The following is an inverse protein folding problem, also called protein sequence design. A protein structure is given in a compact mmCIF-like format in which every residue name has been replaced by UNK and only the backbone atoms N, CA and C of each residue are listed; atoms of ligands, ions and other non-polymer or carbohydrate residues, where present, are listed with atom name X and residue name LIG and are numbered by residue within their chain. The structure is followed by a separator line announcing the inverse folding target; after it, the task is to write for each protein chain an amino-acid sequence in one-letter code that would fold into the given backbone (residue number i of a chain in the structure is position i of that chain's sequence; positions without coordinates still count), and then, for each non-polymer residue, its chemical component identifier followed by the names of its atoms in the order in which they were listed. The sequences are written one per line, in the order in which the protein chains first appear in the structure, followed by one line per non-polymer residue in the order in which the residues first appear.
data_IF_290378013580
#
_entry.id   IF_290378013580
#
_cell.length_a   1.000
_cell.length_b   1.000
_cell.length_c   1.000
_cell.angle_alpha   90.00
_cell.angle_beta   90.00
_cell.angle_gamma   90.00
#
_symmetry.space_group_name_H-M   'P 1'
#
loop_
_entity.id
_entity.type
_entity.pdbx_description
1 polymer ?
#
# COMPACT_ATOMS: atom_id res chain seq x y z
N UNK A 1 30.51 0.89 11.84
CA UNK A 1 30.88 -0.15 10.74
C UNK A 1 30.01 -0.32 9.58
N UNK A 2 30.43 -0.44 8.31
CA UNK A 2 29.64 -1.03 7.36
C UNK A 2 29.87 -2.26 7.11
N UNK A 3 28.49 -2.94 7.19
CA UNK A 3 28.45 -4.19 7.05
C UNK A 3 28.00 -4.80 5.33
N UNK A 4 28.82 -4.86 4.70
CA UNK A 4 28.67 -5.33 3.40
C UNK A 4 29.14 -6.82 2.67
N UNK A 5 28.28 -7.68 2.55
CA UNK A 5 28.32 -9.21 2.37
C UNK A 5 29.06 -9.05 0.80
N UNK A 6 30.03 -9.92 1.41
CA UNK A 6 31.24 -10.62 -0.09
C UNK A 6 30.63 -10.35 -1.09
N UNK A 7 29.56 -11.09 -1.55
CA UNK A 7 28.93 -11.31 -2.65
C UNK A 7 27.95 -10.11 -3.47
N UNK A 8 28.22 -8.70 -2.67
CA UNK A 8 27.29 -7.58 -3.12
C UNK A 8 28.15 -7.08 -4.49
N UNK A 9 27.59 -6.66 -5.19
CA UNK A 9 27.88 -5.84 -6.69
C UNK A 9 27.55 -4.24 -6.14
N UNK A 10 28.71 -3.57 -6.28
CA UNK A 10 28.57 -2.57 -5.36
C UNK A 10 28.90 -1.64 -7.40
N UNK A 11 28.59 -0.59 -7.97
CA UNK A 11 29.03 -0.21 -8.92
C UNK A 11 30.35 1.18 -8.47
N UNK A 12 31.23 1.16 -8.70
CA UNK A 12 32.35 2.40 -8.26
C UNK A 12 31.65 3.93 -7.94
N UNK A 13 30.33 4.54 -8.49
CA UNK A 13 30.10 5.71 -8.64
C UNK A 13 28.80 5.49 -7.67
N UNK A 14 28.70 4.67 -6.67
CA UNK A 14 27.59 4.87 -5.91
C UNK A 14 27.84 5.41 -4.61
N UNK A 15 27.61 6.13 -3.96
CA UNK A 15 27.59 6.15 -2.62
C UNK A 15 27.27 5.65 -1.36
N UNK A 16 27.81 4.62 -0.73
CA UNK A 16 27.04 3.77 0.30
C UNK A 16 27.76 4.40 1.59
N UNK A 17 27.23 4.66 2.29
CA UNK A 17 27.61 5.72 3.56
C UNK A 17 27.88 4.53 5.06
N UNK A 18 29.01 4.72 6.05
CA UNK A 18 29.28 4.27 6.49
C UNK A 18 28.33 4.22 7.85
N UNK A 19 27.67 2.45 8.22
CA UNK A 19 26.72 2.36 8.72
C UNK A 19 25.54 1.33 7.86
N UNK A 20 25.28 1.82 6.88
CA UNK A 20 25.02 0.49 6.08
C UNK A 20 24.98 -0.71 6.22
N UNK A 21 23.64 -1.31 5.79
CA UNK A 21 23.98 -2.59 5.70
C UNK A 21 23.43 -3.12 4.43
N UNK A 22 24.70 -4.20 3.81
CA UNK A 22 24.18 -4.61 2.86
C UNK A 22 23.98 -6.01 2.16
N UNK A 23 23.04 -6.63 2.06
CA UNK A 23 23.09 -8.23 2.44
C UNK A 23 23.94 -9.04 1.13
N UNK A 24 23.06 -10.36 1.32
CA UNK A 24 24.28 -11.51 0.17
C UNK A 24 23.12 -10.73 -1.54
N UNK A 25 24.50 -11.17 -2.48
CA UNK A 25 24.16 -10.81 -4.09
C UNK A 25 23.07 -9.17 -4.35
N UNK A 26 23.26 -8.12 -3.19
CA UNK A 26 22.67 -6.93 -3.57
C UNK A 26 23.66 -6.33 -4.74
N UNK A 27 22.68 -6.14 -5.18
CA UNK A 27 23.38 -5.40 -7.03
C UNK A 27 23.19 -3.32 -6.58
N UNK A 28 24.24 -2.42 -6.17
CA UNK A 28 24.00 -1.36 -6.40
C UNK A 28 24.10 -0.53 -7.56
N UNK A 29 23.75 0.03 -8.54
CA UNK A 29 23.46 0.38 -9.90
C UNK A 29 24.50 1.79 -9.56
N UNK A 30 25.06 2.27 -10.70
CA UNK A 30 25.76 3.78 -11.38
C UNK A 30 24.93 4.67 -10.27
N UNK A 31 25.64 5.82 -9.41
CA UNK A 31 24.91 7.26 -8.98
C UNK A 31 24.12 6.67 -8.13
N UNK A 32 23.67 5.65 -7.46
CA UNK A 32 23.04 5.55 -5.92
C UNK A 32 23.93 5.91 -4.70
N UNK A 33 22.83 6.57 -4.16
CA UNK A 33 22.87 6.60 -2.98
C UNK A 33 22.14 5.95 -1.87
N UNK A 34 22.77 4.99 -0.92
CA UNK A 34 22.70 4.56 0.32
C UNK A 34 23.03 5.60 1.63
N UNK A 35 22.30 5.45 2.01
CA UNK A 35 21.99 6.41 3.49
C UNK A 35 22.29 5.49 5.05
N UNK A 36 23.51 6.19 5.86
CA UNK A 36 24.06 5.19 7.21
C UNK A 36 22.81 4.45 7.83
N UNK A 37 21.39 4.41 7.91
CA UNK A 37 21.08 3.84 8.38
C UNK A 37 20.04 2.66 7.79
N UNK A 38 20.43 2.42 6.25
CA UNK A 38 19.64 1.52 5.27
C UNK A 38 20.12 0.35 5.55
N UNK A 39 19.19 -0.71 5.33
CA UNK A 39 19.48 -1.84 5.62
C UNK A 39 18.88 -2.31 4.51
N UNK A 40 19.63 -3.07 3.08
CA UNK A 40 19.15 -3.78 2.12
C UNK A 40 19.31 -5.38 2.78
N UNK A 41 18.27 -6.16 2.81
CA UNK A 41 18.34 -7.56 2.38
C UNK A 41 19.02 -7.97 1.34
N UNK A 42 19.19 -9.48 1.39
CA UNK A 42 19.27 -10.46 0.12
C UNK A 42 18.77 -9.80 -1.18
N UNK A 43 19.55 -9.98 -2.13
CA UNK A 43 19.23 -10.15 -3.74
C UNK A 43 18.57 -8.37 -3.67
N UNK A 44 18.65 -7.68 -2.90
CA UNK A 44 18.23 -6.27 -3.58
C UNK A 44 18.33 -5.49 -4.61
N UNK A 45 17.67 -5.06 -5.73
CA UNK A 45 18.91 -4.36 -6.73
C UNK A 45 18.31 -2.59 -6.79
N UNK A 46 19.39 -2.18 -6.65
CA UNK A 46 19.18 -0.33 -6.79
C UNK A 46 19.82 -0.50 -8.55
N UNK A 47 19.04 -0.17 -9.22
CA UNK A 47 18.90 0.62 -10.80
C UNK A 47 20.10 2.03 -10.31
N UNK A 48 20.16 2.74 -11.71
CA UNK A 48 20.82 3.46 -11.50
C UNK A 48 20.44 4.87 -10.48
N UNK A 49 21.25 5.71 -9.95
CA UNK A 49 20.25 7.28 -9.43
C UNK A 49 19.49 6.66 -8.86
N UNK A 50 19.42 5.34 -7.74
CA UNK A 50 18.22 5.20 -6.75
C UNK A 50 18.79 5.70 -5.42
N UNK A 51 17.46 6.72 -4.90
CA UNK A 51 18.09 6.90 -3.26
C UNK A 51 17.67 6.22 -2.15
N UNK A 52 18.30 5.77 -1.31
CA UNK A 52 17.76 5.39 0.01
C UNK A 52 17.98 5.74 0.94
N UNK A 53 17.39 6.10 1.79
CA UNK A 53 18.28 7.26 3.34
C UNK A 53 16.89 6.94 4.17
N UNK A 54 17.50 7.50 5.49
CA UNK A 54 16.76 7.22 6.57
C UNK A 54 16.87 6.44 7.29
N UNK A 55 16.36 5.75 8.52
CA UNK A 55 16.04 4.67 8.81
C UNK A 55 14.95 3.75 7.84
N UNK A 56 15.87 2.92 7.17
CA UNK A 56 14.76 2.33 5.73
C UNK A 56 15.24 0.67 5.62
N UNK A 57 14.77 -0.11 5.79
CA UNK A 57 15.03 -1.39 5.45
C UNK A 57 13.77 -2.11 4.27
N UNK A 58 14.57 -2.36 3.69
CA UNK A 58 14.55 -3.22 1.89
C UNK A 58 14.69 -4.60 1.62
N UNK A 59 13.19 -5.43 2.15
CA UNK A 59 13.26 -6.66 1.94
C UNK A 59 13.49 -7.38 0.35
N UNK A 60 14.09 -9.13 0.55
CA UNK A 60 14.68 -9.46 0.18
C UNK A 60 13.98 -9.55 -1.36
N UNK A 61 14.79 -9.43 -2.84
CA UNK A 61 14.38 -9.54 -3.84
C UNK A 61 13.89 -8.23 -4.47
N UNK A 62 13.46 -7.55 -3.92
CA UNK A 62 13.19 -5.64 -4.44
C UNK A 62 13.85 -5.45 -4.97
N UNK A 63 13.53 -4.82 -6.11
CA UNK A 63 14.20 -4.24 -6.67
C UNK A 63 13.68 -2.36 -7.31
N UNK A 64 14.79 -1.33 -7.09
CA UNK A 64 14.17 -0.16 -6.67
C UNK A 64 14.85 0.17 -8.08
N UNK A 65 14.13 0.84 -8.58
CA UNK A 65 14.43 2.11 -10.23
C UNK A 65 14.91 2.96 -9.92
N UNK A 66 15.49 3.78 -11.35
CA UNK A 66 15.95 5.05 -11.34
C UNK A 66 15.03 6.09 -11.15
N UNK A 67 15.69 7.12 -10.28
CA UNK A 67 15.06 8.19 -9.40
C UNK A 67 14.13 7.95 -8.25
N UNK A 68 13.76 6.95 -7.86
CA UNK A 68 13.29 6.74 -6.99
C UNK A 68 14.07 7.11 -5.24
N UNK A 69 12.87 7.85 -4.73
CA UNK A 69 14.06 8.24 -3.56
C UNK A 69 12.93 7.35 -2.17
N UNK A 70 13.61 7.16 -1.68
CA UNK A 70 12.94 6.01 -0.52
C UNK A 70 13.48 5.68 0.77
N UNK A 71 12.81 6.43 1.88
CA UNK A 71 12.89 6.38 3.09
C UNK A 71 13.14 7.83 3.59
N UNK A 72 13.18 8.79 2.56
CA UNK A 72 13.53 11.02 3.15
C UNK A 72 11.95 10.57 4.09
N UNK A 73 12.74 11.86 4.74
CA UNK A 73 11.44 12.66 5.68
C UNK A 73 10.32 12.68 5.53
N UNK A 74 9.88 12.78 6.40
CA UNK A 74 7.98 13.10 5.99
C UNK A 74 7.60 14.58 5.22
N UNK A 75 6.53 13.93 4.41
CA UNK A 75 6.37 15.96 4.05
C UNK A 75 5.14 16.75 4.36
N UNK A 76 5.51 16.36 6.21
CA UNK A 76 4.72 16.74 7.19
C UNK A 76 5.13 18.38 8.08
N UNK A 77 4.70 19.44 7.81
CA UNK A 77 4.89 20.54 8.74
C UNK A 77 5.06 19.53 10.41
N UNK A 78 4.45 19.43 10.90
CA UNK A 78 4.70 18.64 11.80
C UNK A 78 6.26 18.23 12.34
N UNK A 79 6.81 17.70 11.51
CA UNK A 79 8.01 16.45 11.65
C UNK A 79 8.87 17.42 11.94
N UNK A 80 9.35 17.41 13.42
CA UNK A 80 10.64 17.98 13.80
C UNK A 80 12.04 17.34 13.63
N UNK A 81 12.13 15.90 12.81
CA UNK A 81 13.44 15.81 12.81
C UNK A 81 13.53 13.97 14.17
N UNK A 82 12.35 13.51 14.14
CA UNK A 82 12.01 12.53 15.11
C UNK A 82 12.67 11.50 14.21
N UNK A 83 13.04 10.01 14.90
CA UNK A 83 13.53 9.05 14.39
C UNK A 83 12.95 8.32 14.10
N UNK A 84 11.82 8.02 13.04
CA UNK A 84 10.83 6.87 12.17
C UNK A 84 12.24 6.25 11.48
N UNK A 85 11.12 5.48 10.84
CA UNK A 85 11.47 4.64 9.65
C UNK A 85 10.31 4.20 8.66
N UNK A 86 11.15 3.61 7.79
CA UNK A 86 10.40 2.58 6.65
C UNK A 86 10.55 1.57 6.46
N UNK A 87 9.60 0.93 6.28
CA UNK A 87 9.70 -0.80 6.61
C UNK A 87 9.34 -1.43 4.94
N UNK A 88 10.02 -1.78 4.06
CA UNK A 88 9.46 -2.27 2.64
C UNK A 88 9.78 -3.74 2.71
N UNK A 89 8.74 -4.79 2.15
CA UNK A 89 8.87 -6.29 2.24
C UNK A 89 9.36 -6.84 1.09
N UNK A 90 9.16 -7.98 0.80
CA UNK A 90 10.14 -8.67 -0.47
C UNK A 90 9.39 -8.65 -1.60
N UNK A 91 10.60 -8.65 -2.24
CA UNK A 91 10.06 -8.80 -3.98
C UNK A 91 9.04 -7.45 -4.49
N UNK A 92 9.40 -6.53 -3.83
CA UNK A 92 8.33 -4.96 -4.65
C UNK A 92 9.41 -4.84 -5.86
N UNK A 93 8.85 -4.32 -6.21
CA UNK A 93 8.68 -3.69 -7.62
C UNK A 93 8.35 -1.74 -8.06
N UNK A 94 9.40 -1.19 -7.33
CA UNK A 94 9.05 0.17 -7.06
C UNK A 94 10.24 1.02 -8.31
N UNK A 95 9.47 1.39 -9.40
CA UNK A 95 9.54 1.88 -10.37
C UNK A 95 10.12 3.34 -10.62
N UNK A 96 10.19 4.27 -11.46
CA UNK A 96 10.91 5.18 -11.66
C UNK A 96 10.15 6.27 -10.75
N UNK A 97 11.40 6.95 -10.04
CA UNK A 97 10.66 8.77 -9.90
C UNK A 97 9.62 8.21 -8.61
N UNK A 98 9.07 7.20 -8.04
CA UNK A 98 8.23 6.93 -6.53
C UNK A 98 9.23 7.17 -5.56
N UNK A 99 8.05 7.85 -4.72
CA UNK A 99 8.45 8.52 -3.36
C UNK A 99 7.97 7.39 -2.35
N UNK A 100 8.69 7.39 -1.00
CA UNK A 100 8.19 6.82 0.05
C UNK A 100 8.87 7.47 1.45
N UNK A 101 7.94 7.90 2.46
CA UNK A 101 8.39 8.66 3.29
C UNK A 101 8.73 7.89 4.40
N UNK A 102 9.43 7.74 5.73
CA UNK A 102 9.42 7.14 7.21
C UNK A 102 8.19 7.90 7.23
N UNK A 103 7.45 7.38 8.62
CA UNK A 103 6.09 7.48 9.70
C UNK A 103 7.04 8.70 10.91
N UNK A 104 5.70 9.05 11.43
CA UNK A 104 5.92 10.41 12.09
C UNK A 104 5.86 9.66 13.47
N UNK A 105 5.84 10.33 14.75
CA UNK A 105 6.02 9.97 16.35
C UNK A 105 4.45 9.70 16.15
N UNK A 106 3.76 10.98 15.94
CA UNK A 106 1.97 10.67 15.88
C UNK A 106 1.51 9.53 15.41
N UNK A 107 2.10 9.36 14.32
CA UNK A 107 1.54 7.75 13.52
C UNK A 107 2.00 6.54 14.06
N UNK A 108 2.82 6.32 15.08
CA UNK A 108 3.34 5.11 15.63
C UNK A 108 4.67 5.27 15.40
N UNK A 109 5.62 5.82 14.67
CA UNK A 109 6.97 5.87 14.14
C UNK A 109 7.39 5.12 12.76
N UNK A 110 6.05 4.48 11.98
CA UNK A 110 6.39 3.29 10.86
C UNK A 110 5.75 3.89 9.85
N UNK A 111 6.23 3.66 8.92
CA UNK A 111 5.57 3.46 7.17
C UNK A 111 5.89 2.41 7.00
N UNK A 112 5.13 1.01 6.72
CA UNK A 112 5.14 0.09 6.43
C UNK A 112 4.65 -0.64 5.01
N UNK A 113 5.33 -1.20 3.96
CA UNK A 113 4.64 -1.71 2.51
C UNK A 113 4.76 -3.45 2.94
N UNK A 114 3.92 -3.85 1.90
CA UNK A 114 4.36 -5.46 2.28
C UNK A 114 4.97 -6.10 1.33
N UNK A 115 4.94 -7.31 0.41
CA UNK A 115 5.51 -7.82 -0.01
C UNK A 115 4.85 -8.27 -1.65
N UNK A 116 5.65 -8.13 -2.45
CA UNK A 116 5.10 -8.97 -3.78
C UNK A 116 4.37 -7.38 -4.11
N UNK A 117 4.43 -6.13 -4.38
CA UNK A 117 3.93 -4.56 -4.58
C UNK A 117 4.63 -4.54 -5.65
N UNK A 118 4.05 -3.76 -6.51
CA UNK A 118 3.68 -3.14 -7.55
C UNK A 118 3.78 -1.21 -7.85
N UNK A 119 4.48 -0.29 -7.60
CA UNK A 119 4.44 0.74 -7.42
C UNK A 119 5.14 1.13 -8.81
N UNK A 120 4.32 1.51 -9.75
CA UNK A 120 4.34 2.33 -10.70
C UNK A 120 4.98 3.73 -10.66
N UNK A 121 6.00 3.97 -12.07
CA UNK A 121 6.51 5.31 -11.82
C UNK A 121 5.80 6.44 -11.50
N UNK A 122 6.34 7.20 -10.43
CA UNK A 122 5.65 9.19 -10.02
C UNK A 122 4.58 8.59 -9.11
N UNK A 123 4.28 6.84 -8.62
CA UNK A 123 3.71 6.77 -7.27
C UNK A 123 3.92 7.18 -6.12
N UNK A 124 3.48 7.71 -4.99
CA UNK A 124 3.78 8.08 -4.05
C UNK A 124 3.23 7.53 -2.88
N UNK A 125 3.77 7.07 -1.71
CA UNK A 125 3.79 6.92 -0.41
C UNK A 125 3.46 7.37 0.74
N UNK A 126 3.20 8.24 1.50
CA UNK A 126 3.06 9.19 2.65
C UNK A 126 3.50 8.23 4.26
N UNK A 127 3.63 8.85 5.00
CA UNK A 127 4.20 8.64 6.30
C UNK A 127 3.13 7.82 6.92
N UNK A 128 3.39 7.31 7.37
CA UNK A 128 2.49 6.41 8.52
C UNK A 128 1.79 5.39 7.51
N UNK A 129 1.66 5.26 6.41
CA UNK A 129 0.98 4.60 5.78
C UNK A 129 1.62 3.19 6.11
N UNK A 130 0.14 2.07 6.22
CA UNK A 130 0.22 0.58 5.73
C UNK A 130 -0.25 0.20 4.63
N UNK A 131 0.42 -0.62 3.58
CA UNK A 131 0.33 -0.98 2.56
C UNK A 131 0.65 -2.44 2.76
N UNK A 132 -0.40 -3.27 2.44
CA UNK A 132 -0.56 -4.69 2.80
C UNK A 132 0.59 -5.16 1.22
N UNK A 133 0.40 -6.38 1.03
CA UNK A 133 0.71 -7.65 0.21
C UNK A 133 0.22 -7.36 -1.37
N UNK A 134 0.80 -7.34 -2.14
CA UNK A 134 0.65 -7.56 -4.09
C UNK A 134 -0.46 -5.90 -4.35
N UNK A 135 -0.42 -5.27 -3.57
CA UNK A 135 -0.79 -4.07 -4.05
C UNK A 135 -0.40 -3.32 -5.05
N UNK A 136 -1.08 -3.25 -5.76
CA UNK A 136 0.02 -2.29 -6.80
C UNK A 136 -0.79 -0.68 -6.95
N UNK A 137 0.13 0.17 -6.74
CA UNK A 137 0.12 1.89 -7.15
C UNK A 137 0.13 1.81 -8.52
N UNK A 138 -0.63 2.57 -9.55
CA UNK A 138 -0.45 3.09 -10.87
C UNK A 138 0.14 4.16 -11.18
N UNK A 139 0.85 4.34 -12.22
CA UNK A 139 1.18 6.09 -12.18
C UNK A 139 0.53 6.87 -11.74
N UNK A 140 1.76 7.44 -11.12
CA UNK A 140 1.35 8.98 -10.08
C UNK A 140 0.20 8.54 -9.35
N UNK A 141 -0.50 7.19 -8.71
CA UNK A 141 -0.94 7.31 -7.60
C UNK A 141 -0.66 7.89 -6.39
N UNK A 142 -1.53 8.56 -5.30
CA UNK A 142 -1.01 9.17 -4.22
C UNK A 142 -1.70 8.59 -3.28
N UNK A 143 -1.13 7.55 -1.94
CA UNK A 143 -1.43 7.18 -1.04
C UNK A 143 -1.25 8.57 0.16
N UNK A 144 -1.74 9.29 0.91
CA UNK A 144 -1.98 10.15 2.20
C UNK A 144 -1.59 9.22 3.15
N UNK A 145 -0.78 10.11 4.33
CA UNK A 145 -0.86 9.61 5.74
C UNK A 145 -1.85 8.88 6.58
N UNK A 146 -0.98 7.59 6.96
CA UNK A 146 -2.18 7.24 7.72
C UNK A 146 -2.75 6.27 7.21
N UNK A 147 -2.61 6.29 6.06
CA UNK A 147 -3.63 5.03 5.11
C UNK A 147 -3.66 3.76 5.38
N UNK A 148 -4.70 3.04 5.78
CA UNK A 148 -4.26 1.58 5.63
C UNK A 148 -5.10 0.61 4.31
N UNK A 149 -4.22 0.32 3.49
CA UNK A 149 -4.38 -0.31 2.10
C UNK A 149 -3.97 -1.89 2.36
N UNK A 150 -5.19 -2.48 2.12
CA UNK A 150 -5.07 -4.27 2.37
C UNK A 150 -4.69 -4.74 1.55
N UNK A 151 -5.03 -5.88 1.46
CA UNK A 151 -3.61 -7.14 0.65
C UNK A 151 -4.66 -7.09 -0.81
N UNK A 152 -4.05 -6.73 -2.11
CA UNK A 152 -4.56 -7.22 -3.76
C UNK A 152 -5.01 -6.15 -4.00
N UNK A 153 -5.27 -4.87 -3.44
CA UNK A 153 -5.68 -3.59 -3.76
C UNK A 153 -5.16 -3.11 -4.74
N UNK A 154 -6.01 -2.35 -5.64
CA UNK A 154 -4.86 -1.68 -7.09
C UNK A 154 -5.50 -0.22 -6.98
N UNK A 155 -5.29 0.89 -7.05
CA UNK A 155 -5.37 2.08 -7.00
C UNK A 155 -4.57 2.25 -7.99
N UNK A 156 -5.95 2.86 -9.18
CA UNK A 156 -5.59 3.71 -10.50
C UNK A 156 -4.62 4.76 -10.91
N UNK A 157 -4.37 4.99 -11.78
CA UNK A 157 -3.51 6.16 -12.20
C UNK A 157 -4.34 7.37 -11.79
N UNK A 158 -2.87 8.42 -11.58
CA UNK A 158 -3.81 9.74 -11.32
C UNK A 158 -4.44 9.76 -9.98
N UNK A 159 -4.89 8.85 -9.36
CA UNK A 159 -5.50 8.75 -8.14
C UNK A 159 -4.87 9.26 -6.91
N UNK A 160 -6.49 9.67 -6.05
CA UNK A 160 -5.41 10.10 -5.01
C UNK A 160 -6.50 9.37 -3.57
N UNK A 161 -5.62 8.98 -2.26
CA UNK A 161 -6.07 8.43 -1.42
C UNK A 161 -6.26 9.70 -0.17
N UNK A 162 -7.07 9.89 0.13
CA UNK A 162 -7.07 11.13 1.43
C UNK A 162 -6.51 10.26 2.91
N UNK A 163 -6.01 11.37 3.37
CA UNK A 163 -5.19 10.92 4.92
C UNK A 163 -6.46 10.12 5.57
N UNK A 164 -5.61 8.77 6.44
CA UNK A 164 -6.60 8.34 6.88
C UNK A 164 -7.77 6.71 6.58
N UNK A 165 -7.77 7.40 5.09
CA UNK A 165 -8.37 6.23 4.82
C UNK A 165 -8.37 4.71 4.84
N UNK A 166 -8.90 3.91 5.00
CA UNK A 166 -8.95 2.64 4.71
C UNK A 166 -8.97 1.81 3.95
N UNK A 167 -8.71 0.97 2.42
CA UNK A 167 -9.29 0.07 1.73
C UNK A 167 -9.17 -1.04 1.73
N UNK A 168 -10.39 -1.58 1.88
CA UNK A 168 -10.34 -3.20 2.22
C UNK A 168 -10.08 -3.98 0.92
N UNK A 169 -9.14 -5.39 1.24
CA UNK A 169 -8.73 -6.13 0.35
C UNK A 169 -8.99 -6.48 -0.74
N UNK A 170 -8.29 -6.26 -1.73
CA UNK A 170 -8.88 -6.72 -3.26
C UNK A 170 -9.70 -5.72 -4.05
N UNK A 171 -10.43 -4.49 -3.38
CA UNK A 171 -10.85 -3.37 -3.63
C UNK A 171 -10.32 -2.64 -5.06
N UNK A 172 -10.63 -2.24 -6.35
CA UNK A 172 -10.10 -1.35 -6.82
C UNK A 172 -10.87 0.18 -7.32
N UNK A 173 -9.73 0.94 -7.43
CA UNK A 173 -9.65 2.49 -7.99
C UNK A 173 -9.63 2.70 -9.08
N UNK A 174 -10.99 3.66 -9.68
CA UNK A 174 -10.54 3.72 -10.83
C UNK A 174 -9.33 4.36 -11.36
N UNK A 175 -9.06 4.84 -12.57
CA UNK A 175 -7.84 6.02 -12.94
C UNK A 175 -8.55 7.64 -12.26
N UNK A 176 -7.84 8.48 -11.86
CA UNK A 176 -8.72 9.76 -11.60
C UNK A 176 -8.98 10.08 -10.79
N UNK A 177 -9.52 9.15 -10.02
CA UNK A 177 -10.23 9.11 -8.76
C UNK A 177 -10.00 9.53 -7.38
N UNK A 178 -10.58 10.47 -6.86
CA UNK A 178 -10.03 11.02 -5.03
C UNK A 178 -10.79 9.79 -4.18
N UNK A 179 -10.49 9.44 -3.52
CA UNK A 179 -10.89 8.95 -2.58
C UNK A 179 -10.69 9.61 -1.56
N UNK A 180 -12.06 9.87 -0.48
CA UNK A 180 -12.57 10.46 0.58
C UNK A 180 -12.76 9.80 1.89
N UNK A 181 -12.97 8.37 1.47
CA UNK A 181 -14.00 7.95 2.94
C UNK A 181 -13.29 6.78 2.28
N UNK A 182 -13.36 5.30 3.68
CA UNK A 182 -13.12 4.30 3.82
C UNK A 182 -14.14 3.34 2.44
N UNK A 183 -13.17 2.32 1.58
CA UNK A 183 -13.75 1.45 0.67
C UNK A 183 -13.52 0.09 1.26
N UNK A 184 -14.48 -0.56 1.11
CA UNK A 184 -15.35 -1.90 1.62
C UNK A 184 -14.51 -2.86 0.68
N UNK A 185 -13.66 -4.18 1.43
CA UNK A 185 -13.46 -5.33 0.97
C UNK A 185 -14.07 -5.61 -0.59
N UNK A 186 -13.56 -5.62 -2.09
CA UNK A 186 -13.97 -6.34 -3.30
C UNK A 186 -14.44 -4.95 -3.83
N UNK A 187 -14.26 -4.02 -3.12
CA UNK A 187 -15.17 -2.59 -4.04
C UNK A 187 -14.69 -2.08 -4.91
N UNK A 188 -15.36 -1.93 -5.85
CA UNK A 188 -15.34 -0.99 -7.21
C UNK A 188 -15.39 0.53 -7.04
N UNK A 189 -14.38 1.24 -7.22
CA UNK A 189 -14.73 3.04 -6.95
C UNK A 189 -14.39 3.79 -7.96
N UNK A 190 -14.99 4.38 -8.92
CA UNK A 190 -15.19 5.34 -10.08
C UNK A 190 -15.23 6.44 -9.96
N UNK A 191 -14.93 7.64 -10.47
CA UNK A 191 -15.08 9.04 -10.40
C UNK A 191 -14.36 10.14 -10.20
N UNK A 192 -14.45 11.11 -10.32
CA UNK A 192 -13.79 12.21 -9.91
C UNK A 192 -13.63 12.72 -8.00
N UNK A 193 -14.87 12.53 -7.74
CA UNK A 193 -15.16 11.68 -6.47
C UNK A 193 -15.71 10.33 -6.57
N UNK A 194 -14.74 9.49 -5.59
CA UNK A 194 -14.70 7.93 -5.65
C UNK A 194 -16.50 7.88 -5.08
N UNK A 195 -17.24 7.15 -6.23
CA UNK A 195 -18.26 6.48 -5.63
C UNK A 195 -18.13 4.80 -5.83
N UNK A 196 -19.03 4.55 -4.72
CA UNK A 196 -18.95 2.99 -4.36
C UNK A 196 -20.10 2.38 -5.54
N UNK A 197 -19.17 1.95 -6.93
CA UNK A 197 -19.77 1.71 -7.68
C UNK A 197 -20.30 0.34 -7.95
N UNK A 198 -19.84 -0.20 -7.54
CA UNK A 198 -19.97 -1.85 -7.54
C UNK A 198 -19.03 -2.89 -6.82
N UNK A 199 -18.60 -4.09 -6.66
CA UNK A 199 -17.55 -4.56 -6.19
C UNK A 199 -16.61 -5.09 -8.02
N UNK A 200 -15.09 -5.25 -7.22
CA UNK A 200 -14.00 -5.67 -8.29
C UNK A 200 -14.66 -7.56 -8.95
N UNK A 201 -15.12 -7.67 -9.79
CA UNK A 201 -15.91 -9.07 -10.21
C UNK A 201 -14.95 -9.77 -11.06
N UNK A 202 -14.06 -8.36 -11.70
CA UNK A 202 -13.16 -8.95 -12.62
C UNK A 202 -11.75 -9.61 -11.55
N UNK A 203 -11.47 -8.86 -10.39
CA UNK A 203 -10.06 -9.13 -9.39
C UNK A 203 -10.77 -10.72 -8.86
N UNK A 204 -11.69 -10.64 -8.48
CA UNK A 204 -12.88 -12.05 -7.85
C UNK A 204 -12.23 -12.98 -8.97
N UNK A 205 -13.08 -12.99 -9.47
CA UNK A 205 -12.67 -14.32 -11.24
C UNK A 205 -11.22 -14.84 -10.93
N UNK A 206 -10.08 -13.16 -11.52
CA UNK A 206 -9.03 -13.72 -11.60
C UNK A 206 -7.81 -14.42 -10.38
N UNK A 207 -8.38 -13.96 -9.68
CA UNK A 207 -8.12 -14.91 -8.08
C UNK A 207 -8.48 -16.37 -8.14
N UNK A 208 -9.55 -16.84 -8.59
CA UNK A 208 -10.10 -17.65 -8.55
C UNK A 208 -11.56 -18.14 -7.86
N UNK A 209 -11.75 -17.10 -7.07
CA UNK A 209 -13.47 -17.02 -6.31
C UNK A 209 -14.49 -18.00 -7.03
N UNK A 210 -14.78 -18.99 -6.35
CA UNK A 210 -15.84 -19.66 -6.87
C UNK A 210 -16.99 -18.81 -6.66
N UNK A 211 -18.31 -19.06 -7.75
CA UNK A 211 -19.37 -18.48 -8.47
C UNK A 211 -20.36 -18.20 -7.29
N UNK A 212 -20.14 -19.14 -6.51
CA UNK A 212 -21.34 -19.05 -5.15
C UNK A 212 -20.76 -18.00 -4.25
N UNK A 213 -19.83 -17.94 -4.05
CA UNK A 213 -19.07 -16.64 -3.36
C UNK A 213 -19.12 -15.14 -4.01
N UNK A 214 -19.19 -15.43 -5.14
CA UNK A 214 -19.68 -14.20 -6.11
C UNK A 214 -20.84 -13.93 -5.91
N UNK A 215 -21.81 -14.71 -6.14
CA UNK A 215 -22.95 -14.50 -5.90
C UNK A 215 -23.77 -13.67 -4.81
N UNK A 216 -22.87 -14.38 -3.62
CA UNK A 216 -22.66 -13.91 -1.94
C UNK A 216 -22.62 -12.83 -1.62
N UNK A 217 -21.83 -12.44 -2.37
CA UNK A 217 -21.18 -11.13 -2.77
C UNK A 217 -21.88 -10.02 -3.56
N UNK A 218 -22.23 -10.48 -4.45
CA UNK A 218 -23.41 -9.52 -4.65
C UNK A 218 -24.93 -9.19 -4.37
N UNK A 219 -25.37 -10.22 -3.60
CA UNK A 219 -26.20 -9.98 -2.76
C UNK A 219 -26.43 -9.39 -1.41
N UNK A 220 -25.15 -9.32 -0.71
CA UNK A 220 -24.73 -8.68 -0.04
C UNK A 220 -23.91 -7.31 0.01
N UNK A 221 -24.02 -6.61 -1.61
CA UNK A 221 -23.35 -5.67 -1.86
C UNK A 221 -25.11 -4.97 -1.78
N UNK A 222 -25.82 -5.44 -2.69
CA UNK A 222 -27.51 -5.23 -3.03
C UNK A 222 -28.21 -4.89 -1.49
N UNK A 223 -27.93 -5.84 -0.64
CA UNK A 223 -28.38 -5.28 0.86
C UNK A 223 -27.35 -4.28 1.20
N UNK A 224 -26.93 -3.80 0.74
CA UNK A 224 -26.14 -2.90 1.86
C UNK A 224 -26.17 -1.69 1.15
N UNK A 225 -26.48 -1.77 -0.25
CA UNK A 225 -26.94 -0.54 -1.10
C UNK A 225 -28.69 0.14 -0.96
N UNK A 226 -29.41 -1.16 -1.01
CA UNK A 226 -30.89 -1.25 -0.47
C UNK A 226 -31.44 -0.97 0.62
N UNK A 227 -30.53 -1.73 1.61
CA UNK A 227 -31.21 -1.66 3.17
C UNK A 227 -31.89 -0.05 3.52
N UNK A 228 -32.83 -0.39 5.12
CA UNK A 228 -32.89 0.51 5.47
C UNK A 228 -32.06 0.86 6.53
N UNK A 229 -31.68 2.28 7.05
CA UNK A 229 -30.77 2.16 8.60
C UNK A 229 -29.56 2.72 8.17
N UNK A 230 -29.04 2.85 9.00
CA UNK A 230 -27.61 3.09 9.03
C UNK A 230 -26.95 2.38 8.15
N UNK A 231 -25.74 2.46 7.39
CA UNK A 231 -24.44 1.38 7.16
C UNK A 231 -23.81 0.54 7.27
N UNK A 232 -24.05 0.71 9.20
CA UNK A 232 -23.06 -0.17 9.39
C UNK A 232 -24.56 -1.47 10.19
N UNK A 233 -25.60 -0.77 10.08
CA UNK A 233 -26.95 -1.51 10.69
C UNK A 233 -27.06 -3.01 9.99
N UNK A 234 -27.35 -2.02 8.52
CA UNK A 234 -27.41 -2.99 7.52
C UNK A 234 -26.23 -4.40 7.62
N UNK A 235 -24.83 -4.26 7.55
CA UNK A 235 -23.96 -4.79 7.75
C UNK A 235 -24.10 -5.81 9.03
N UNK A 236 -24.49 -5.25 10.32
CA UNK A 236 -25.32 -6.31 11.40
C UNK A 236 -26.16 -7.12 10.77
N UNK A 237 -26.82 -6.84 10.27
CA UNK A 237 -28.15 -7.86 9.85
C UNK A 237 -27.99 -8.59 8.58
N UNK A 238 -26.81 -7.98 7.67
CA UNK A 238 -26.65 -8.79 6.75
C UNK A 238 -25.56 -10.26 7.38
N UNK A 239 -24.95 -10.17 8.39
CA UNK A 239 -24.20 -11.07 9.55
C UNK A 239 -24.94 -12.10 10.20
N UNK A 240 -26.32 -11.37 10.53
CA UNK A 240 -27.50 -12.58 11.11
C UNK A 240 -28.25 -13.36 9.69
N UNK A 241 -27.90 -13.16 8.58
CA UNK A 241 -28.36 -13.66 7.56
C UNK A 241 -27.61 -14.92 6.99
N UNK A 242 -28.50 -15.60 5.83
CA UNK A 242 -27.53 -16.88 5.87
C UNK A 242 -25.95 -16.90 4.62
N UNK A 243 -26.09 -15.44 3.94
CA UNK A 243 -25.14 -14.56 3.24
C UNK A 243 -24.05 -14.64 3.97
N UNK A 244 -24.13 -14.31 5.69
CA UNK A 244 -23.26 -14.28 6.49
C UNK A 244 -22.31 -15.55 6.95
N UNK A 245 -22.52 -16.51 6.13
CA UNK A 245 -21.88 -18.08 5.92
C UNK A 245 -20.65 -18.03 5.13
N UNK A 246 -20.95 -17.08 4.01
CA UNK A 246 -19.74 -16.68 3.04
C UNK A 246 -18.93 -16.05 3.61
N UNK A 247 -17.07 -16.56 3.49
CA UNK A 247 -16.13 -16.28 4.37
C UNK A 247 -15.66 -14.61 3.05
N UNK A 248 -16.02 -14.29 2.64
CA UNK A 248 -16.08 -13.14 1.59
C UNK A 248 -17.28 -11.51 2.28
N UNK A 249 -18.18 -12.36 2.26
CA UNK A 249 -19.15 -11.19 2.87
C UNK A 249 -19.13 -11.23 4.76
N UNK A 250 -18.53 -11.93 5.16
CA UNK A 250 -17.61 -11.88 6.49
C UNK A 250 -16.86 -10.94 6.44
N UNK A 251 -15.94 -10.98 5.79
CA UNK A 251 -14.66 -9.80 5.36
C UNK A 251 -15.31 -8.23 5.37
N UNK A 252 -16.43 -8.54 4.71
CA UNK A 252 -16.89 -7.14 4.18
C UNK A 252 -17.57 -6.24 5.74
N UNK A 253 -18.70 -7.34 6.52
CA UNK A 253 -18.87 -6.92 7.20
C UNK A 253 -17.71 -6.38 8.62
N UNK A 254 -16.82 -7.16 8.80
CA UNK A 254 -15.66 -7.28 9.45
C UNK A 254 -15.13 -5.97 9.65
N UNK A 255 -14.95 -5.48 8.03
CA UNK A 255 -14.25 -4.22 7.76
C UNK A 255 -15.27 -2.78 8.01
N UNK A 256 -16.41 -2.91 7.90
CA UNK A 256 -17.33 -2.14 8.28
C UNK A 256 -17.55 -2.13 9.47
N UNK A 257 -17.90 -2.98 10.72
CA UNK A 257 -18.06 -3.14 11.57
C UNK A 257 -17.05 -2.86 12.51
N UNK A 258 -15.93 -3.01 12.33
CA UNK A 258 -14.31 -2.33 12.86
C UNK A 258 -14.31 -1.08 13.21
N UNK A 259 -13.24 -0.49 14.36
CA UNK A 259 -13.43 0.77 14.43
C UNK A 259 -13.14 1.42 13.26
N UNK A 260 -13.78 2.83 12.64
CA UNK A 260 -12.94 3.54 12.52
C UNK A 260 -13.61 5.08 12.65
N UNK A 261 -12.78 5.88 12.43
CA UNK A 261 -13.28 7.23 12.66
C UNK A 261 -13.95 7.93 11.19
N UNK A 262 -13.99 7.14 10.04
CA UNK A 262 -14.47 7.87 8.91
C UNK A 262 -15.35 7.21 8.33
N UNK A 263 -16.19 7.79 7.70
CA UNK A 263 -17.22 7.16 6.80
C UNK A 263 -17.00 6.12 5.62
N UNK A 264 -17.93 5.55 5.37
CA UNK A 264 -17.56 4.82 4.18
C UNK A 264 -17.90 5.28 2.90
N UNK A 265 -17.67 5.06 1.71
CA UNK A 265 -18.06 4.90 0.10
C UNK A 265 -19.27 4.12 0.59
N UNK A 266 -20.54 4.26 0.02
CA UNK A 266 -21.83 3.61 -0.05
C UNK A 266 -22.34 3.44 -1.79
N UNK A 267 -22.92 2.89 -1.33
CA UNK A 267 -23.63 2.15 -3.17
C UNK A 267 -24.34 3.44 -3.12
#
# INVERSE_FOLDING_TARGET
MMAVDPSAEIHPSAVVEEGATIGAGCRIGPFCVVGPEVTLHAQVTLKSHAVVTGWTEIGEGSTIFPFANIGDIPQDLKYAGERTRLVVGKRNRIREGVTMNTGTEGGGGETRIGDDGLFMAGAHVAHDARIGDRVILVNNASVAGHCVIDDDVIIGGLSGVHQWVRIGRGAIIGAVTMVTNDVIPYGLVQGPRGGLDGLNLVGLKRRGVDRADITALRAAFQALAQGEGAFQDRARRLGESELGDSAYVREIMDFVLGDSDRSYLTP
#
